data_IF_329063892662
#
_entry.id   IF_329063892662
#
_cell.length_a   1.000
_cell.length_b   1.000
_cell.length_c   1.000
_cell.angle_alpha   90.00
_cell.angle_beta   90.00
_cell.angle_gamma   90.00
#
_symmetry.space_group_name_H-M   'P 1'
#
loop_
_entity.id
_entity.type
_entity.pdbx_description
1 polymer ?
#
# COMPACT_ATOMS: atom_id res chain seq x y z
N UNK A 1 -82.51 -6.03 24.02
CA UNK A 1 -81.64 -5.14 23.40
C UNK A 1 -80.51 -5.33 24.92
N UNK A 2 -79.65 -5.02 25.53
CA UNK A 2 -77.99 -5.04 24.72
C UNK A 2 -77.24 -6.01 25.17
N UNK A 3 -76.40 -5.84 24.64
CA UNK A 3 -75.00 -7.20 25.04
C UNK A 3 -74.30 -6.04 25.61
N UNK A 4 -73.80 -6.69 26.67
CA UNK A 4 -72.45 -5.90 27.64
C UNK A 4 -71.23 -6.02 26.61
N UNK A 5 -70.55 -5.02 25.87
CA UNK A 5 -69.36 -5.17 25.48
C UNK A 5 -68.08 -4.87 26.60
N UNK A 6 -67.90 -5.75 27.42
CA UNK A 6 -66.23 -5.85 28.15
C UNK A 6 -65.07 -5.15 27.49
N UNK A 7 -65.12 -4.13 28.16
CA UNK A 7 -63.26 -3.49 27.31
C UNK A 7 -62.34 -4.48 28.28
N UNK A 8 -61.43 -5.22 27.68
CA UNK A 8 -60.38 -5.40 28.32
C UNK A 8 -59.27 -4.89 28.02
N UNK A 9 -58.65 -4.56 29.28
CA UNK A 9 -57.85 -3.28 29.54
C UNK A 9 -56.68 -4.47 29.61
N UNK A 10 -55.65 -4.26 28.86
CA UNK A 10 -54.50 -5.84 28.55
C UNK A 10 -53.34 -4.30 28.77
N UNK A 11 -53.00 -4.88 30.52
CA UNK A 11 -51.97 -3.66 30.93
C UNK A 11 -50.65 -4.73 30.52
N UNK A 12 -49.71 -4.73 29.42
CA UNK A 12 -48.71 -4.58 29.24
C UNK A 12 -47.17 -4.78 30.50
N UNK A 13 -47.06 -5.68 30.79
CA UNK A 13 -45.94 -5.58 32.15
C UNK A 13 -44.67 -4.86 31.19
N UNK A 14 -43.82 -4.11 32.54
CA UNK A 14 -42.69 -3.52 31.54
C UNK A 14 -41.60 -4.41 30.89
N UNK A 15 -41.64 -5.46 31.49
CA UNK A 15 -40.59 -6.84 31.06
C UNK A 15 -40.73 -6.54 29.42
N UNK A 16 -42.33 -6.96 29.14
CA UNK A 16 -42.29 -7.46 27.76
C UNK A 16 -42.54 -5.94 27.26
N UNK A 17 -42.40 -4.76 27.24
CA UNK A 17 -41.98 -3.91 27.01
C UNK A 17 -40.55 -3.34 26.86
N UNK A 18 -39.51 -3.91 27.70
CA UNK A 18 -38.30 -3.63 27.28
C UNK A 18 -37.45 -4.93 27.06
N UNK A 19 -38.42 -6.25 26.57
CA UNK A 19 -37.55 -7.35 25.55
C UNK A 19 -38.13 -6.91 24.24
N UNK A 20 -39.51 -6.59 23.93
CA UNK A 20 -39.32 -5.67 22.55
C UNK A 20 -38.33 -4.71 22.40
N UNK A 21 -37.95 -4.01 23.10
CA UNK A 21 -36.96 -2.87 22.65
C UNK A 21 -35.95 -3.36 21.97
N UNK A 22 -35.54 -4.38 22.93
CA UNK A 22 -33.66 -5.06 22.95
C UNK A 22 -34.42 -6.05 21.45
N UNK A 23 -34.92 -6.40 21.08
CA UNK A 23 -35.43 -7.29 19.69
C UNK A 23 -35.39 -6.33 18.63
N UNK A 24 -35.93 -5.16 18.50
CA UNK A 24 -36.13 -4.07 17.82
C UNK A 24 -34.41 -3.39 17.50
N UNK A 25 -34.13 -3.26 18.55
CA UNK A 25 -32.63 -2.84 18.40
C UNK A 25 -31.50 -3.83 17.91
N UNK A 26 -31.67 -5.04 18.36
CA UNK A 26 -30.91 -6.14 17.57
C UNK A 26 -31.55 -6.37 16.06
N UNK A 27 -32.77 -6.10 15.92
CA UNK A 27 -33.04 -6.23 14.42
C UNK A 27 -32.72 -5.44 13.47
N UNK A 28 -32.63 -3.99 14.02
CA UNK A 28 -32.16 -2.51 13.13
C UNK A 28 -30.32 -2.94 13.31
N UNK A 29 -29.82 -3.04 14.23
CA UNK A 29 -28.38 -3.34 14.11
C UNK A 29 -28.10 -4.30 13.00
N UNK A 30 -28.53 -5.36 12.96
CA UNK A 30 -28.26 -6.85 12.01
C UNK A 30 -28.61 -6.24 10.90
N UNK A 31 -29.56 -5.51 10.31
CA UNK A 31 -30.18 -4.91 8.88
C UNK A 31 -28.82 -3.82 8.91
N UNK A 32 -29.02 -3.51 9.72
CA UNK A 32 -28.09 -1.77 9.15
C UNK A 32 -26.35 -2.38 9.00
N UNK A 33 -25.94 -3.55 9.32
CA UNK A 33 -24.61 -4.34 8.97
C UNK A 33 -24.78 -4.84 7.78
N UNK A 34 -25.79 -5.91 7.15
CA UNK A 34 -26.04 -6.71 6.47
C UNK A 34 -26.93 -5.56 5.08
N UNK A 35 -27.28 -4.30 4.98
CA UNK A 35 -27.94 -3.39 4.22
C UNK A 35 -27.07 -2.76 3.97
N UNK A 36 -26.42 -1.91 4.49
CA UNK A 36 -25.01 -0.61 4.38
C UNK A 36 -24.04 -1.61 4.86
N UNK A 37 -23.68 -2.72 3.29
CA UNK A 37 -22.01 -3.42 3.76
C UNK A 37 -21.12 -1.28 3.19
N UNK A 38 -20.15 -1.74 3.68
CA UNK A 38 -19.63 -0.63 4.35
C UNK A 38 -18.94 -0.28 3.05
N UNK A 39 -19.74 1.23 2.60
CA UNK A 39 -18.71 1.28 0.91
C UNK A 39 -17.61 1.30 1.26
N UNK A 40 -16.40 0.90 0.03
CA UNK A 40 -15.61 0.89 -0.28
C UNK A 40 -15.29 2.78 -0.08
N UNK A 41 -14.40 3.30 0.58
CA UNK A 41 -14.33 4.81 1.11
C UNK A 41 -13.46 5.25 -0.45
N UNK A 42 -14.64 5.94 -1.73
CA UNK A 42 -13.70 5.95 -2.92
C UNK A 42 -13.54 7.22 -2.38
N UNK A 43 -11.96 7.66 -2.63
CA UNK A 43 -11.33 9.16 -2.23
C UNK A 43 -12.07 9.97 -2.84
N UNK A 44 -12.29 11.24 -2.62
CA UNK A 44 -12.88 11.93 -3.88
C UNK A 44 -12.08 11.84 -5.40
N UNK A 45 -12.52 12.24 -6.00
CA UNK A 45 -12.07 12.36 -7.04
C UNK A 45 -10.94 13.68 -7.30
N UNK A 46 -9.82 13.55 -7.79
CA UNK A 46 -8.67 13.97 -7.30
C UNK A 46 -9.12 15.59 -7.92
N UNK A 47 -8.65 16.75 -7.33
CA UNK A 47 -8.87 17.72 -7.33
C UNK A 47 -7.60 18.02 -8.51
N UNK A 48 -8.08 18.77 -9.56
CA UNK A 48 -7.17 18.92 -10.81
C UNK A 48 -5.45 18.82 -9.73
N UNK A 49 -4.79 17.52 -10.13
CA UNK A 49 -3.25 17.50 -9.11
C UNK A 49 -2.11 18.75 -9.77
N UNK A 50 -1.39 19.20 -8.60
CA UNK A 50 0.02 19.88 -9.28
C UNK A 50 0.65 19.06 -9.56
N UNK A 51 1.68 20.23 -10.30
CA UNK A 51 2.30 19.55 -11.53
C UNK A 51 4.05 19.28 -10.26
N UNK A 52 4.39 17.71 -10.22
CA UNK A 52 5.28 17.76 -10.04
C UNK A 52 6.69 18.64 -10.78
N UNK A 53 8.10 18.21 -9.99
CA UNK A 53 9.11 19.07 -10.65
C UNK A 53 9.80 18.92 -11.50
N UNK A 54 9.27 17.49 -12.41
CA UNK A 54 9.09 16.99 -13.57
C UNK A 54 8.06 17.33 -14.99
N UNK A 55 7.26 18.47 -14.23
CA UNK A 55 5.64 18.77 -14.90
C UNK A 55 4.76 17.46 -15.47
N UNK A 56 5.08 16.60 -14.18
CA UNK A 56 3.79 15.69 -14.22
C UNK A 56 3.02 16.08 -13.37
N UNK A 57 1.60 15.42 -13.61
CA UNK A 57 0.22 16.42 -12.79
C UNK A 57 0.05 14.47 -12.31
N UNK A 58 0.49 15.36 -10.59
CA UNK A 58 0.13 14.45 -9.73
C UNK A 58 -1.33 14.01 -9.66
N UNK A 59 -1.62 12.64 -9.59
CA UNK A 59 -3.06 11.63 -9.51
C UNK A 59 -3.86 11.99 -8.36
N UNK A 60 -2.72 11.76 -7.03
CA UNK A 60 -3.10 11.75 -5.59
C UNK A 60 -2.26 13.05 -5.12
N UNK A 61 -2.43 14.59 -4.92
CA UNK A 61 -1.75 15.10 -3.94
C UNK A 61 -0.96 14.39 -2.87
N UNK A 62 0.40 14.41 -3.02
CA UNK A 62 1.04 14.36 -1.42
C UNK A 62 0.06 15.02 -0.16
N UNK A 63 0.01 14.18 1.08
CA UNK A 63 -0.30 15.01 2.20
C UNK A 63 0.13 15.83 2.55
N UNK A 64 -0.26 17.44 3.43
CA UNK A 64 0.45 17.55 4.33
C UNK A 64 1.77 16.78 5.03
N UNK A 65 2.61 17.18 5.04
CA UNK A 65 4.01 16.39 5.90
C UNK A 65 4.22 15.34 5.73
N UNK A 66 3.79 14.76 4.03
CA UNK A 66 3.84 13.36 3.45
C UNK A 66 5.22 13.70 2.61
N UNK A 67 6.04 12.46 2.50
CA UNK A 67 7.40 12.29 2.02
C UNK A 67 7.34 12.07 0.50
N UNK A 68 8.28 12.96 -0.06
CA UNK A 68 8.65 12.95 -1.54
C UNK A 68 9.66 12.53 -1.59
N UNK A 69 10.05 11.56 -2.98
CA UNK A 69 11.27 11.99 -3.41
C UNK A 69 11.65 11.81 -4.75
N UNK A 70 12.81 12.62 -5.30
CA UNK A 70 12.44 12.29 -6.68
C UNK A 70 14.03 12.11 -7.20
N UNK A 71 13.58 11.64 -8.35
CA UNK A 71 15.30 11.34 -8.99
C UNK A 71 16.08 12.32 -8.94
N UNK A 72 17.66 11.93 -8.42
CA UNK A 72 18.21 13.03 -8.54
C UNK A 72 19.23 12.91 -10.23
N UNK A 73 18.86 13.80 -10.78
CA UNK A 73 19.51 13.52 -12.68
C UNK A 73 19.99 14.16 -12.93
N UNK A 74 21.10 14.57 -11.87
CA UNK A 74 22.78 15.02 -11.65
C UNK A 74 23.65 14.12 -11.49
N UNK A 75 23.26 13.35 -10.26
CA UNK A 75 23.93 12.56 -9.59
C UNK A 75 23.06 11.02 -9.01
N UNK A 76 22.31 10.37 -10.15
CA UNK A 76 21.31 9.31 -9.35
C UNK A 76 21.67 8.16 -8.70
N UNK A 77 23.15 7.70 -8.88
CA UNK A 77 24.25 6.99 -8.16
C UNK A 77 23.70 7.13 -6.55
N UNK A 78 24.52 8.37 -6.07
CA UNK A 78 24.81 8.21 -4.96
C UNK A 78 23.32 9.29 -4.02
N UNK A 79 22.07 8.89 -4.17
CA UNK A 79 21.37 9.43 -3.80
C UNK A 79 21.59 9.37 -2.23
N UNK A 80 21.16 9.98 -0.79
CA UNK A 80 21.32 9.85 0.68
C UNK A 80 20.29 9.05 1.09
N UNK A 81 19.37 8.62 0.20
CA UNK A 81 18.03 8.32 0.50
C UNK A 81 17.68 6.75 -0.70
N UNK A 82 18.87 6.02 -1.54
CA UNK A 82 18.82 5.38 -2.32
C UNK A 82 19.94 4.19 -2.16
N UNK A 83 19.18 2.67 -2.90
CA UNK A 83 20.31 1.75 -2.05
C UNK A 83 19.56 0.33 -1.16
N UNK A 84 20.33 0.01 -0.41
CA UNK A 84 19.75 -1.11 0.24
C UNK A 84 19.44 -2.88 -0.28
N UNK A 85 19.21 -2.05 -2.23
CA UNK A 85 19.27 -3.13 -2.70
C UNK A 85 20.53 -3.92 -3.85
N UNK A 86 20.24 -5.32 -4.02
CA UNK A 86 21.38 -5.87 -4.77
C UNK A 86 21.01 -6.42 -5.99
N UNK A 87 21.81 -6.59 -6.67
CA UNK A 87 23.05 -5.98 -7.39
C UNK A 87 22.66 -4.18 -7.01
N UNK A 88 23.16 -3.49 -7.05
CA UNK A 88 23.09 -1.72 -7.12
C UNK A 88 22.80 -1.54 -8.87
N UNK A 89 22.26 -0.88 -8.75
CA UNK A 89 21.64 0.04 -10.36
C UNK A 89 22.95 0.95 -10.40
N UNK A 90 23.54 0.62 -11.79
CA UNK A 90 25.10 0.93 -12.26
C UNK A 90 24.15 1.81 -13.61
N UNK A 91 24.22 4.08 -13.07
CA UNK A 91 23.82 5.08 -14.44
C UNK A 91 25.11 4.84 -14.79
N UNK A 92 25.07 4.86 -16.36
CA UNK A 92 26.91 4.40 -17.13
C UNK A 92 26.23 5.82 -18.06
N UNK A 93 25.36 6.49 -18.22
CA UNK A 93 25.38 7.22 -19.02
C UNK A 93 24.37 8.49 -19.39
N UNK A 94 24.48 9.75 -18.85
CA UNK A 94 23.63 10.74 -19.28
C UNK A 94 23.42 11.34 -20.84
N UNK A 95 22.01 10.89 -21.08
CA UNK A 95 21.53 11.56 -22.65
C UNK A 95 21.30 12.96 -22.44
N UNK A 96 21.48 13.42 -23.60
CA UNK A 96 20.74 15.15 -23.88
C UNK A 96 19.62 15.37 -23.60
N UNK A 97 18.62 14.42 -23.30
CA UNK A 97 17.10 14.82 -22.91
C UNK A 97 17.12 14.77 -20.89
N UNK A 98 18.08 14.63 -20.81
CA UNK A 98 18.29 14.76 -19.25
C UNK A 98 17.84 13.27 -18.46
N UNK A 99 17.66 12.02 -19.37
CA UNK A 99 17.39 10.92 -18.91
C UNK A 99 18.85 9.94 -18.88
N UNK A 100 19.00 8.73 -17.83
CA UNK A 100 20.00 8.41 -17.89
C UNK A 100 19.87 6.64 -18.67
N UNK A 101 21.01 6.33 -18.62
CA UNK A 101 21.12 5.29 -19.55
C UNK A 101 21.54 4.32 -18.41
N UNK A 102 20.85 3.13 -18.31
CA UNK A 102 21.40 1.89 -17.30
C UNK A 102 21.76 0.54 -17.90
N UNK A 103 22.75 -0.14 -17.14
CA UNK A 103 23.35 -1.39 -17.60
C UNK A 103 23.22 -2.08 -16.88
N UNK A 104 22.32 -3.33 -16.20
CA UNK A 104 22.84 -4.61 -15.24
C UNK A 104 22.55 -5.32 -15.69
N UNK A 105 22.57 -7.09 -15.56
CA UNK A 105 21.84 -7.97 -15.44
C UNK A 105 20.48 -8.02 -14.58
N UNK A 106 20.82 -7.36 -13.54
CA UNK A 106 19.38 -6.77 -12.90
C UNK A 106 19.34 -5.50 -12.16
N UNK A 107 18.20 -4.67 -12.40
CA UNK A 107 18.63 -3.14 -12.04
C UNK A 107 17.28 -3.38 -11.11
N UNK A 108 18.09 -2.96 -9.19
CA UNK A 108 16.87 -2.45 -8.34
C UNK A 108 17.81 -1.35 -8.30
N UNK A 109 16.67 -0.41 -7.68
CA UNK A 109 16.90 1.31 -7.13
C UNK A 109 16.04 0.99 -6.13
N UNK A 110 16.26 0.98 -4.85
CA UNK A 110 15.35 1.30 -3.71
C UNK A 110 15.73 2.65 -3.09
N UNK A 111 14.64 3.09 -2.88
CA UNK A 111 14.54 4.50 -2.21
C UNK A 111 13.55 4.25 -0.67
N UNK A 112 14.53 5.04 0.14
CA UNK A 112 14.11 5.04 1.33
C UNK A 112 12.76 6.21 1.84
N UNK A 113 12.51 6.74 2.98
CA UNK A 113 11.87 7.42 3.32
C UNK A 113 13.21 8.88 3.86
N UNK A 114 12.97 9.64 4.61
CA UNK A 114 14.01 10.19 4.84
C UNK A 114 14.26 9.57 6.27
N UNK A 115 14.12 9.40 6.82
CA UNK A 115 14.43 8.16 7.98
C UNK A 115 15.37 7.45 7.48
N UNK A 116 15.68 6.72 6.42
CA UNK A 116 15.89 5.45 6.04
C UNK A 116 15.65 4.03 6.56
N UNK A 117 16.37 3.21 6.35
CA UNK A 117 16.13 1.65 6.35
C UNK A 117 16.94 1.14 7.76
N UNK A 118 16.46 0.90 8.44
CA UNK A 118 17.24 0.38 9.89
C UNK A 118 16.43 -0.65 10.87
N UNK A 119 16.77 -1.83 9.88
CA UNK A 119 15.94 -3.15 10.25
C UNK A 119 16.20 -3.62 11.24
N UNK A 120 17.53 -3.09 12.52
CA UNK A 120 17.73 -3.18 13.88
C UNK A 120 16.46 -2.84 14.96
N UNK A 121 15.34 -1.49 14.30
CA UNK A 121 14.48 -1.01 14.62
C UNK A 121 13.27 -1.91 14.87
N UNK A 122 12.90 -2.42 13.59
CA UNK A 122 11.73 -3.73 13.48
C UNK A 122 11.79 -4.65 14.67
N UNK A 123 10.69 -4.57 15.53
CA UNK A 123 10.56 -5.24 16.62
C UNK A 123 9.57 -6.06 16.29
N UNK A 124 8.91 -5.78 15.44
CA UNK A 124 7.75 -7.13 14.96
C UNK A 124 7.17 -7.27 13.60
N UNK A 125 6.77 -8.00 13.11
CA UNK A 125 6.63 -8.68 12.07
C UNK A 125 4.84 -8.86 12.18
N UNK A 126 4.15 -8.91 13.05
CA UNK A 126 2.86 -9.04 12.95
C UNK A 126 2.09 -8.46 12.12
N UNK A 127 1.46 -8.78 11.49
CA UNK A 127 0.59 -7.72 10.48
C UNK A 127 -0.98 -7.04 11.45
N UNK A 128 -1.15 -7.38 12.32
CA UNK A 128 -2.10 -6.86 12.84
C UNK A 128 -1.12 -5.68 13.79
N UNK A 129 -0.36 -6.35 14.45
CA UNK A 129 0.08 -5.49 15.85
C UNK A 129 0.39 -3.62 14.43
N UNK A 130 0.99 -4.64 13.25
CA UNK A 130 1.72 -3.22 12.28
C UNK A 130 0.81 -2.50 11.42
N UNK A 131 -0.81 -2.94 11.14
CA UNK A 131 -2.00 -2.05 10.82
C UNK A 131 -2.25 -1.24 11.76
N UNK A 132 -2.33 -1.95 12.93
CA UNK A 132 -2.73 -1.23 14.32
C UNK A 132 -1.83 -0.08 14.42
N UNK A 133 -0.35 -0.17 14.22
CA UNK A 133 0.46 0.71 14.26
C UNK A 133 1.06 1.66 13.42
N UNK A 134 0.39 1.59 11.79
CA UNK A 134 0.03 2.70 11.27
C UNK A 134 1.87 2.47 10.24
N UNK A 135 2.72 1.91 10.59
CA UNK A 135 4.36 1.47 9.87
C UNK A 135 4.76 0.41 10.51
N UNK A 136 6.03 -0.05 10.05
CA UNK A 136 6.71 -1.18 10.04
C UNK A 136 7.89 -0.37 10.94
N UNK A 137 8.94 0.51 10.62
CA UNK A 137 10.03 0.76 11.27
C UNK A 137 9.95 2.17 11.42
N UNK A 138 9.34 3.31 10.91
CA UNK A 138 9.67 4.84 11.35
C UNK A 138 8.20 5.37 10.75
N UNK A 139 7.55 6.41 11.53
CA UNK A 139 6.15 6.74 11.38
C UNK A 139 5.58 7.23 10.02
N UNK A 140 7.20 7.94 9.51
CA UNK A 140 7.27 8.31 7.79
C UNK A 140 7.09 7.03 7.01
N UNK A 141 7.46 5.66 7.15
CA UNK A 141 7.69 4.47 6.06
C UNK A 141 5.96 4.50 5.03
N UNK A 142 6.76 4.36 3.96
CA UNK A 142 5.73 4.37 2.50
C UNK A 142 4.78 4.30 2.63
N UNK A 143 3.54 4.55 3.04
CA UNK A 143 1.92 4.25 2.48
C UNK A 143 1.23 4.89 2.04
N UNK A 144 0.33 4.47 0.73
CA UNK A 144 -0.46 5.17 0.04
C UNK A 144 0.62 5.96 -0.86
N UNK A 145 1.39 5.58 -1.71
CA UNK A 145 2.25 6.25 -2.25
C UNK A 145 1.99 5.80 -3.47
N UNK A 146 2.06 7.24 -4.59
CA UNK A 146 2.08 7.47 -5.59
C UNK A 146 3.60 7.05 -6.52
N UNK A 147 3.68 6.13 -7.47
CA UNK A 147 5.23 5.85 -8.12
C UNK A 147 4.58 6.41 -9.78
N UNK A 148 5.79 7.43 -10.27
CA UNK A 148 5.57 7.70 -11.54
C UNK A 148 7.14 7.81 -12.04
N UNK A 149 7.16 7.62 -13.23
CA UNK A 149 8.56 7.53 -13.69
C UNK A 149 8.29 7.33 -15.52
N UNK A 150 9.42 7.76 -15.63
CA UNK A 150 9.67 7.49 -17.54
C UNK A 150 10.70 6.48 -17.87
N UNK A 151 10.20 5.28 -18.45
CA UNK A 151 10.99 3.99 -19.10
C UNK A 151 11.51 4.15 -20.63
N UNK A 152 12.87 4.01 -21.20
CA UNK A 152 12.76 3.86 -22.20
C UNK A 152 13.55 2.50 -22.32
N UNK A 153 12.72 1.49 -22.98
CA UNK A 153 13.49 0.48 -23.32
C UNK A 153 14.15 0.18 -24.00
N UNK A 154 15.63 0.26 -23.96
CA UNK A 154 16.25 0.24 -25.26
C UNK A 154 16.90 -1.46 -25.92
N UNK A 155 16.83 -2.54 -24.89
CA UNK A 155 17.28 -3.89 -25.01
C UNK A 155 16.44 -4.96 -24.30
N UNK A 156 16.48 -6.02 -24.06
CA UNK A 156 16.33 -6.79 -22.99
C UNK A 156 16.88 -7.87 -23.72
N UNK A 157 16.98 -8.75 -22.46
CA UNK A 157 17.31 -10.35 -22.59
C UNK A 157 16.20 -11.54 -23.03
N UNK A 158 16.04 -12.29 -23.12
CA UNK A 158 14.99 -13.30 -23.48
C UNK A 158 14.51 -14.31 -22.23
N UNK A 159 15.52 -13.93 -20.97
CA UNK A 159 15.56 -14.37 -19.94
C UNK A 159 14.04 -14.29 -18.83
N UNK A 160 13.76 -15.62 -18.37
CA UNK A 160 12.73 -15.80 -17.72
C UNK A 160 12.25 -16.48 -16.47
N UNK A 161 13.78 -15.95 -15.80
CA UNK A 161 13.59 -16.17 -14.52
C UNK A 161 13.02 -14.81 -14.00
N UNK A 162 12.38 -15.28 -12.71
CA UNK A 162 11.35 -13.97 -12.28
C UNK A 162 10.23 -13.74 -13.09
N UNK A 163 10.19 -14.50 -14.04
CA UNK A 163 9.20 -13.62 -15.34
C UNK A 163 9.87 -13.64 -16.40
N UNK A 164 9.21 -13.22 -17.25
CA UNK A 164 9.47 -12.20 -19.03
C UNK A 164 10.09 -10.89 -18.58
N UNK A 165 10.96 -10.04 -19.72
CA UNK A 165 11.23 -9.11 -19.28
C UNK A 165 10.27 -8.10 -18.63
N UNK A 166 10.35 -7.20 -18.06
CA UNK A 166 9.40 -6.34 -17.50
C UNK A 166 10.27 -4.98 -16.62
N UNK A 167 9.44 -3.87 -16.86
CA UNK A 167 9.38 -2.84 -15.23
C UNK A 167 8.61 -3.39 -14.37
N UNK A 168 9.23 -3.56 -13.38
CA UNK A 168 8.51 -3.49 -11.77
C UNK A 168 8.72 -2.26 -11.21
N UNK A 169 7.61 -2.01 -10.80
CA UNK A 169 7.45 -0.75 -9.79
C UNK A 169 6.91 -1.32 -8.28
N UNK A 170 8.01 -1.20 -7.33
CA UNK A 170 7.71 -2.42 -6.07
C UNK A 170 6.69 -0.96 -4.81
N UNK A 171 6.17 -1.12 -3.95
CA UNK A 171 6.06 -0.31 -3.05
C UNK A 171 5.84 -1.05 -1.86
N UNK A 172 5.90 -0.38 -0.61
CA UNK A 172 5.65 -1.12 1.00
C UNK A 172 6.70 -2.57 1.03
N UNK A 173 6.91 -2.50 2.59
CA UNK A 173 7.58 -3.62 2.49
C UNK A 173 9.18 -3.21 3.47
N UNK A 174 9.56 -4.12 4.01
CA UNK A 174 11.21 -3.67 4.10
C UNK A 174 11.81 -4.50 2.93
N UNK A 175 12.33 -5.45 3.41
CA UNK A 175 13.70 -6.27 2.77
C UNK A 175 12.70 -7.75 2.27
N UNK A 176 13.11 -8.12 1.16
CA UNK A 176 13.05 -9.64 0.74
C UNK A 176 14.46 -9.85 0.86
N UNK A 177 14.38 -11.17 1.94
CA UNK A 177 15.24 -12.22 1.91
C UNK A 177 15.62 -13.51 2.31
N UNK A 178 16.81 -13.75 2.10
CA UNK A 178 16.81 -15.33 2.50
C UNK A 178 17.63 -15.83 4.29
N UNK A 179 17.32 -14.57 4.73
CA UNK A 179 17.11 -14.89 6.21
C UNK A 179 16.47 -15.94 6.92
N UNK A 180 16.93 -16.35 7.06
CA UNK A 180 15.71 -17.73 8.33
C UNK A 180 15.71 -17.32 10.03
N UNK A 181 16.15 -16.32 10.21
CA UNK A 181 16.32 -15.67 11.17
C UNK A 181 14.59 -15.20 12.03
N UNK A 182 14.73 -14.79 12.84
CA UNK A 182 13.23 -14.45 13.75
C UNK A 182 12.78 -13.14 14.16
N UNK A 183 12.12 -12.38 14.00
CA UNK A 183 11.57 -11.20 14.53
C UNK A 183 10.64 -11.14 15.26
N UNK A 184 10.10 -11.62 16.57
CA UNK A 184 9.38 -11.55 17.20
C UNK A 184 8.36 -13.25 17.27
N UNK A 185 9.17 -14.18 17.32
CA UNK A 185 8.74 -15.29 16.86
C UNK A 185 8.56 -15.78 15.06
N UNK A 186 8.37 -14.63 13.97
CA UNK A 186 8.24 -14.58 12.93
C UNK A 186 9.47 -14.63 12.27
N UNK A 187 9.46 -15.17 10.71
CA UNK A 187 10.61 -15.90 10.20
C UNK A 187 10.38 -13.90 9.43
N UNK A 188 12.10 -13.41 9.65
CA UNK A 188 12.59 -12.34 8.45
C UNK A 188 11.85 -11.88 7.24
N UNK A 189 11.54 -13.19 6.30
CA UNK A 189 10.94 -13.15 5.43
C UNK A 189 9.28 -12.27 5.65
N UNK A 190 8.53 -12.43 6.40
CA UNK A 190 7.46 -11.68 6.77
C UNK A 190 8.07 -9.99 6.43
N UNK A 191 9.26 -9.60 6.39
CA UNK A 191 9.25 -7.98 6.31
C UNK A 191 8.88 -7.57 5.07
N UNK A 192 8.89 -8.82 3.48
CA UNK A 192 8.09 -8.64 2.32
C UNK A 192 6.81 -8.58 2.36
N UNK A 193 6.22 -7.23 2.69
CA UNK A 193 4.43 -7.25 2.42
C UNK A 193 4.56 -5.88 1.48
N UNK A 194 4.96 -6.66 0.34
CA UNK A 194 5.10 -5.63 -0.93
C UNK A 194 3.67 -5.37 -1.95
N UNK A 195 3.80 -4.17 -2.49
CA UNK A 195 2.61 -4.26 -3.97
C UNK A 195 3.81 -4.38 -5.00
N UNK A 196 3.66 -4.65 -5.69
CA UNK A 196 4.24 -5.26 -7.59
C UNK A 196 3.16 -4.42 -8.44
N UNK A 197 4.13 -3.51 -9.69
CA UNK A 197 3.24 -3.24 -10.76
C UNK A 197 4.25 -3.69 -11.92
N UNK A 198 3.97 -4.66 -12.36
CA UNK A 198 4.85 -5.41 -13.69
C UNK A 198 3.86 -4.81 -15.19
N UNK A 199 4.78 -3.83 -15.75
CA UNK A 199 4.43 -4.01 -17.33
C UNK A 199 5.78 -4.40 -17.87
N UNK A 200 5.22 -5.67 -18.83
CA UNK A 200 6.08 -6.56 -19.49
C UNK A 200 6.43 -5.64 -20.91
N UNK A 201 7.15 -6.11 -21.75
CA UNK A 201 7.36 -5.86 -23.01
C UNK A 201 6.70 -6.32 -23.78
N UNK A 202 5.94 -7.40 -23.62
CA UNK A 202 5.19 -7.75 -24.50
C UNK A 202 3.85 -7.35 -24.71
N UNK A 203 3.48 -6.28 -23.48
CA UNK A 203 2.00 -5.65 -22.75
C UNK A 203 1.47 -5.77 -22.08
N UNK A 204 1.76 -6.95 -21.45
CA UNK A 204 1.07 -7.41 -20.07
C UNK A 204 1.85 -6.95 -19.25
N UNK A 205 0.15 -6.16 -18.69
CA UNK A 205 -0.08 -5.72 -17.32
C UNK A 205 0.17 -6.93 -15.99
N UNK A 206 0.51 -6.66 -14.55
CA UNK A 206 0.06 -7.98 -13.92
C UNK A 206 0.61 -7.04 -12.28
N UNK A 207 -0.76 -7.04 -11.46
CA UNK A 207 -0.48 -6.68 -9.77
C UNK A 207 -0.17 -7.71 -9.11
N UNK A 208 0.97 -7.45 -8.25
CA UNK A 208 0.71 -8.40 -7.35
C UNK A 208 0.87 -8.13 -6.01
N UNK A 209 0.12 -8.68 -5.23
CA UNK A 209 0.27 -8.56 -3.57
C UNK A 209 1.32 -9.37 -2.87
N UNK A 210 2.70 -9.00 -3.08
CA UNK A 210 3.52 -10.65 -1.76
C UNK A 210 3.27 -10.65 -0.88
N UNK A 211 3.38 -11.70 0.04
CA UNK A 211 3.37 -11.88 1.38
C UNK A 211 4.06 -13.13 1.49
N UNK A 212 5.61 -13.32 1.98
CA UNK A 212 6.08 -13.76 2.67
C UNK A 212 5.65 -14.93 4.17
#
# INVERSE_FOLDING_TARGET
MAKGKGVFSARLSAGVVILGVIAIITIAIYYYYNYYPIRPFYPPPPTAGKLDKFGIKEIYLSKRGGEEWYLNTDNPQNGPRTGGEGPPTSFVQKNNDGSWKVQSSEVRYGVFTSSGYHPDLITTLNQQVLAAKGYMQSSNDWKNVEITGYFKVNSFTDSKQNGGPHIELVARGGRNTNDIGTIDGLSRQCEATTYHSNSYVDGRVKFEKDLE
#
